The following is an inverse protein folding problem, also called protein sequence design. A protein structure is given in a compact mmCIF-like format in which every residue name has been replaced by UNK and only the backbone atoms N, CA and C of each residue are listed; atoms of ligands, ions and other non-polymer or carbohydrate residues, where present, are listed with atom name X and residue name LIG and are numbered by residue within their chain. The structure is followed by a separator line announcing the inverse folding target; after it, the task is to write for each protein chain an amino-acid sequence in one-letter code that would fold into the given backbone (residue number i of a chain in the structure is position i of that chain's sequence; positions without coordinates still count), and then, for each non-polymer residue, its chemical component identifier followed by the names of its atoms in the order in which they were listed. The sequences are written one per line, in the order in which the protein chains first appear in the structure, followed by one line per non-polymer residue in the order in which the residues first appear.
data_IF_784193711561
#
_entry.id   IF_784193711561
#
_cell.length_a   1.000
_cell.length_b   1.000
_cell.length_c   1.000
_cell.angle_alpha   90.00
_cell.angle_beta   90.00
_cell.angle_gamma   90.00
#
_symmetry.space_group_name_H-M   'P 1'
#
loop_
_entity.id
_entity.type
_entity.pdbx_description
1 polymer ?
#
# COMPACT_ATOMS: atom_id res chain seq x y z
N UNK A 1 0.05 -5.37 3.36
CA UNK A 1 0.10 -5.34 4.78
C UNK A 1 1.15 -5.95 5.39
N UNK A 2 1.40 -7.32 5.45
CA UNK A 2 1.90 -8.60 5.71
C UNK A 2 3.36 -8.37 5.75
N UNK A 3 3.65 -8.05 4.17
CA UNK A 3 5.47 -7.68 3.50
C UNK A 3 5.65 -6.72 4.18
N UNK A 4 4.94 -5.55 4.04
CA UNK A 4 5.30 -4.39 5.24
C UNK A 4 5.78 -4.78 7.06
N UNK A 5 4.86 -5.68 7.28
CA UNK A 5 5.09 -6.11 8.79
C UNK A 5 6.14 -7.23 9.00
N UNK A 6 6.87 -7.59 7.91
CA UNK A 6 7.55 -8.50 7.83
C UNK A 6 9.22 -7.49 7.68
N UNK A 7 8.78 -6.68 6.97
CA UNK A 7 9.97 -6.24 6.75
C UNK A 7 10.77 -5.20 8.00
N UNK A 8 9.51 -4.44 8.60
CA UNK A 8 9.22 -3.51 9.93
C UNK A 8 9.88 -4.29 10.98
N UNK A 9 9.23 -5.97 11.23
CA UNK A 9 9.79 -6.62 11.98
C UNK A 9 11.36 -6.41 11.98
N UNK A 10 11.93 -7.21 10.99
CA UNK A 10 13.62 -7.65 10.36
C UNK A 10 14.48 -5.93 10.83
N UNK A 11 13.67 -5.18 10.49
CA UNK A 11 14.81 -3.66 10.89
C UNK A 11 15.01 -3.61 12.13
N UNK A 12 13.40 -3.77 12.76
CA UNK A 12 13.59 -3.39 14.44
C UNK A 12 14.29 -4.19 15.02
N UNK A 13 13.27 -5.79 15.32
CA UNK A 13 13.91 -6.68 15.76
C UNK A 13 15.43 -7.39 15.76
N UNK A 14 15.77 -7.27 14.47
CA UNK A 14 16.99 -8.32 13.92
C UNK A 14 18.13 -7.31 14.34
N UNK A 15 17.48 -6.32 13.52
CA UNK A 15 19.13 -4.98 13.21
C UNK A 15 19.06 -5.15 11.47
N UNK A 16 18.84 -6.15 10.95
CA UNK A 16 19.15 -6.60 9.63
C UNK A 16 18.29 -5.36 9.02
N UNK A 17 19.13 -4.68 8.39
CA UNK A 17 19.00 -3.12 7.45
C UNK A 17 19.02 -3.56 5.93
N UNK A 18 18.42 -2.60 5.03
CA UNK A 18 18.59 -2.89 3.60
C UNK A 18 20.19 -3.33 3.38
N UNK A 19 20.34 -4.03 2.44
CA UNK A 19 21.34 -4.03 0.98
C UNK A 19 22.32 -3.28 1.07
N UNK A 20 22.87 -2.70 0.67
CA UNK A 20 24.32 -1.89 0.53
C UNK A 20 23.56 -1.35 -0.48
N UNK A 21 22.86 -1.94 -1.67
CA UNK A 21 22.71 -1.39 -3.02
C UNK A 21 21.63 -0.51 -2.57
N UNK A 22 20.81 -0.25 -1.76
CA UNK A 22 20.11 0.68 -1.45
C UNK A 22 20.26 2.06 -0.45
N UNK A 23 22.02 2.04 0.20
CA UNK A 23 22.35 2.84 1.00
C UNK A 23 21.95 4.27 0.75
N UNK A 24 22.08 4.45 -0.86
CA UNK A 24 21.06 5.72 -1.22
C UNK A 24 19.98 6.47 -0.53
N UNK A 25 19.09 5.17 -0.91
CA UNK A 25 17.31 5.15 -0.71
C UNK A 25 17.32 4.89 0.93
N UNK A 26 18.39 4.34 1.61
CA UNK A 26 17.39 3.57 2.86
C UNK A 26 16.88 4.41 3.61
N UNK A 27 17.18 5.77 4.04
CA UNK A 27 16.17 6.30 4.66
C UNK A 27 14.63 6.50 4.48
N UNK A 28 14.46 6.92 2.88
CA UNK A 28 13.52 7.21 2.22
C UNK A 28 12.73 5.60 2.27
N UNK A 29 13.61 4.46 2.11
CA UNK A 29 12.38 3.72 1.64
C UNK A 29 12.38 3.30 3.06
N UNK A 30 12.82 3.66 4.60
CA UNK A 30 12.61 3.40 6.00
C UNK A 30 11.47 4.29 6.28
N UNK A 31 11.19 5.36 6.35
CA UNK A 31 9.85 6.62 6.19
C UNK A 31 9.09 5.71 5.65
N UNK A 32 9.03 5.34 4.18
CA UNK A 32 7.91 4.95 3.79
C UNK A 32 7.53 3.53 4.23
N UNK A 33 8.33 2.70 4.70
CA UNK A 33 8.06 1.41 5.74
C UNK A 33 7.12 1.89 6.86
N UNK A 34 7.54 2.93 7.31
CA UNK A 34 6.93 3.55 8.87
C UNK A 34 5.23 4.39 8.26
N UNK A 35 5.18 4.84 7.48
CA UNK A 35 4.32 5.71 7.18
C UNK A 35 3.09 4.54 6.21
N UNK A 36 3.28 3.98 5.76
CA UNK A 36 2.53 2.67 4.73
C UNK A 36 1.84 1.91 5.94
N UNK A 37 2.97 1.04 6.67
CA UNK A 37 2.10 0.39 7.96
C UNK A 37 1.60 0.68 8.07
N UNK A 38 1.03 1.40 9.31
CA UNK A 38 0.14 2.45 9.75
C UNK A 38 -1.06 2.79 9.52
N UNK A 39 -0.83 3.32 8.15
CA UNK A 39 -2.30 3.34 6.88
C UNK A 39 -2.37 2.28 6.32
N UNK A 40 -1.77 1.41 6.14
CA UNK A 40 -2.67 0.16 5.76
C UNK A 40 -3.33 -0.41 6.96
N UNK A 41 -3.07 -0.59 8.06
CA UNK A 41 -4.19 -0.67 9.45
C UNK A 41 -5.04 -0.18 9.60
N UNK A 42 -4.96 1.42 9.82
CA UNK A 42 -5.72 2.23 9.33
C UNK A 42 -6.85 1.77 8.51
N UNK A 43 -6.21 1.57 7.56
CA UNK A 43 -7.66 1.92 5.74
C UNK A 43 -8.43 0.05 6.75
N UNK A 44 -7.43 -0.73 7.06
CA UNK A 44 -8.34 -2.21 7.12
C UNK A 44 -9.19 -1.89 8.16
N UNK A 45 -9.18 -1.50 9.55
CA UNK A 45 -10.14 -0.75 10.32
C UNK A 45 -11.10 0.14 9.60
N UNK A 46 -10.93 0.61 8.89
CA UNK A 46 -12.17 1.23 8.17
C UNK A 46 -13.00 0.86 7.68
N UNK A 47 -12.26 -0.75 6.86
CA UNK A 47 -13.09 -1.53 5.83
C UNK A 47 -14.03 -2.02 7.16
N UNK A 48 -13.69 -3.02 8.07
CA UNK A 48 -14.51 -3.42 8.91
C UNK A 48 -15.83 -2.00 9.74
N UNK A 49 -15.21 -0.74 9.82
CA UNK A 49 -16.17 0.03 10.62
C UNK A 49 -17.22 1.30 9.26
N UNK A 50 -16.94 0.28 8.09
CA UNK A 50 -17.40 0.65 6.43
C UNK A 50 -17.47 2.38 7.06
N UNK A 51 -16.72 2.91 7.56
CA UNK A 51 -16.33 4.27 7.28
C UNK A 51 -16.04 4.77 6.16
N UNK A 52 -16.67 5.99 5.83
CA UNK A 52 -15.96 6.69 4.59
C UNK A 52 -14.28 7.42 4.41
N UNK A 53 -14.10 7.23 5.41
CA UNK A 53 -12.49 7.60 5.22
C UNK A 53 -11.50 6.57 5.29
N UNK A 54 -12.23 5.10 4.49
CA UNK A 54 -11.35 4.09 3.81
C UNK A 54 -10.61 4.93 3.24
N UNK A 55 -11.51 5.28 2.23
CA UNK A 55 -11.10 5.54 0.43
C UNK A 55 -9.93 6.67 0.81
N UNK A 56 -10.15 7.75 2.04
CA UNK A 56 -9.05 8.31 1.90
C UNK A 56 -7.48 7.73 1.91
N UNK A 57 -7.74 6.75 3.06
CA UNK A 57 -6.62 6.25 3.49
C UNK A 57 -6.04 5.34 2.55
N UNK A 58 -6.75 4.57 1.75
CA UNK A 58 -6.56 3.62 0.78
C UNK A 58 -6.01 4.22 -0.10
N UNK A 59 -6.41 5.49 -1.00
CA UNK A 59 -5.69 6.68 -1.76
C UNK A 59 -4.50 6.61 -1.22
N UNK A 60 -4.23 7.20 -0.25
CA UNK A 60 -2.96 7.92 0.52
C UNK A 60 -2.11 6.60 0.51
N UNK A 61 -2.41 5.47 0.71
CA UNK A 61 -1.75 4.01 0.89
C UNK A 61 -1.24 4.22 -0.68
N UNK A 62 -1.78 3.60 -1.37
CA UNK A 62 -1.55 3.75 -2.95
C UNK A 62 -0.78 4.70 -3.67
N UNK A 63 -0.81 6.19 -3.15
CA UNK A 63 0.24 7.06 -3.48
C UNK A 63 1.39 6.44 -3.16
N UNK A 64 2.02 6.20 -1.82
CA UNK A 64 3.20 5.72 -1.34
C UNK A 64 3.52 4.78 -1.76
N UNK A 65 2.53 3.69 -1.73
CA UNK A 65 3.23 2.56 -2.71
C UNK A 65 3.94 2.95 -3.64
N UNK A 66 3.29 3.49 -4.42
CA UNK A 66 3.63 3.76 -6.09
C UNK A 66 4.96 3.93 -6.01
N UNK A 67 5.23 5.30 -4.83
CA UNK A 67 6.69 5.82 -4.32
C UNK A 67 7.45 4.83 -4.15
N UNK A 68 7.21 4.06 -3.36
CA UNK A 68 7.77 3.35 -2.76
C UNK A 68 8.54 2.25 -3.92
N UNK A 69 7.49 1.29 -4.47
CA UNK A 69 7.88 0.70 -5.95
C UNK A 69 8.74 1.25 -6.89
N UNK A 70 8.66 2.73 -6.74
CA UNK A 70 9.62 3.82 -8.02
C UNK A 70 11.16 3.93 -7.60
N UNK A 71 11.28 3.61 -6.22
CA UNK A 71 12.42 3.68 -5.53
C UNK A 71 13.27 2.11 -5.89
N UNK A 72 12.13 1.09 -5.32
CA UNK A 72 12.84 -0.10 -5.53
C UNK A 72 12.73 -0.66 -7.26
N UNK A 73 12.05 0.03 -7.93
CA UNK A 73 12.81 -0.24 -9.31
C UNK A 73 14.06 0.95 -10.04
N UNK A 74 13.85 1.98 -9.27
CA UNK A 74 15.36 2.53 -9.89
C UNK A 74 16.57 1.79 -9.56
N UNK A 75 16.57 1.73 -8.07
CA UNK A 75 17.76 1.05 -7.04
C UNK A 75 17.92 -0.26 -7.77
N UNK A 76 17.07 -1.35 -8.36
CA UNK A 76 17.18 -2.24 -8.65
C UNK A 76 17.46 -3.04 -9.68
N UNK A 77 16.56 -1.90 -10.71
CA UNK A 77 16.76 -2.62 -12.39
C UNK A 77 17.18 -1.28 -13.21
N UNK A 78 17.55 -0.26 -13.01
CA UNK A 78 17.67 1.28 -13.22
C UNK A 78 19.67 0.62 -13.75
N UNK A 79 20.28 0.40 -13.07
CA UNK A 79 21.55 -0.41 -12.98
C UNK A 79 21.65 -1.39 -14.20
N UNK A 80 20.84 -2.10 -14.70
CA UNK A 80 20.66 -3.03 -15.57
C UNK A 80 20.75 -2.89 -16.86
N UNK A 81 21.36 -3.56 -17.99
CA UNK A 81 21.15 -3.04 -19.42
C UNK A 81 20.13 -3.35 -20.32
N UNK A 82 19.08 -3.90 -19.68
CA UNK A 82 17.61 -4.13 -20.71
C UNK A 82 16.77 -3.33 -19.92
N UNK A 83 16.53 -2.52 -19.25
CA UNK A 83 15.76 -1.52 -18.95
C UNK A 83 14.30 -1.28 -19.54
N UNK A 84 14.20 -1.52 -20.75
CA UNK A 84 12.88 -1.19 -21.22
C UNK A 84 12.06 -2.02 -20.90
N UNK A 85 12.20 -4.16 -20.92
CA UNK A 85 11.73 -5.00 -20.76
C UNK A 85 11.10 -5.29 -19.27
N UNK A 86 11.99 -4.35 -18.63
CA UNK A 86 11.93 -4.40 -17.01
C UNK A 86 10.81 -3.30 -16.70
N UNK A 87 10.60 -2.27 -17.44
CA UNK A 87 9.75 -1.14 -17.27
C UNK A 87 8.50 -1.60 -17.22
N UNK A 88 8.16 -2.61 -18.38
CA UNK A 88 6.87 -2.48 -18.98
C UNK A 88 6.49 -3.84 -17.88
N UNK A 89 7.18 -4.50 -17.45
CA UNK A 89 6.46 -5.67 -16.62
C UNK A 89 6.47 -4.73 -15.32
N UNK A 90 6.80 -3.85 -15.08
CA UNK A 90 7.27 -3.13 -13.86
C UNK A 90 5.66 -2.55 -13.90
N UNK A 91 5.51 -1.94 -14.92
CA UNK A 91 4.19 -0.65 -15.28
C UNK A 91 2.99 -2.34 -14.63
N UNK A 92 3.33 -3.26 -15.94
CA UNK A 92 1.84 -4.46 -15.14
C UNK A 92 1.75 -4.55 -14.36
N UNK A 93 3.04 -5.03 -13.21
CA UNK A 93 2.74 -5.77 -12.19
C UNK A 93 1.98 -4.05 -11.18
N UNK A 94 2.74 -3.37 -11.33
CA UNK A 94 1.63 -2.30 -10.52
C UNK A 94 0.82 -2.06 -10.92
N UNK A 95 -0.22 -1.77 -12.13
CA UNK A 95 -1.25 -1.86 -12.59
C UNK A 95 -1.96 -2.93 -12.05
N UNK A 96 -1.62 -4.23 -12.22
CA UNK A 96 -2.34 -5.39 -11.91
C UNK A 96 -2.51 -5.44 -10.43
N UNK A 97 -1.23 -5.27 -9.49
CA UNK A 97 -1.12 -5.29 -8.57
C UNK A 97 -1.68 -4.54 -6.75
N UNK A 98 -1.26 -3.27 -6.96
CA UNK A 98 -1.66 -1.84 -6.64
C UNK A 98 -2.54 -1.26 -6.85
N UNK A 99 -2.37 -0.52 -8.46
CA UNK A 99 -3.89 0.41 -8.80
C UNK A 99 -5.20 -0.12 -8.98
N UNK A 100 -5.18 -1.56 -9.94
CA UNK A 100 -6.45 -2.04 -10.33
C UNK A 100 -7.16 -2.36 -9.10
N UNK A 101 -6.65 -3.03 -7.76
CA UNK A 101 -7.75 -3.56 -6.69
C UNK A 101 -7.92 -2.11 -6.57
N UNK A 102 -7.33 -1.34 -6.33
CA UNK A 102 -7.74 0.56 -5.76
C UNK A 102 -9.18 0.54 -6.20
N UNK A 103 -8.87 0.69 -7.29
CA UNK A 103 -9.64 1.65 -8.32
C UNK A 103 -10.74 0.55 -8.11
N UNK A 104 -10.44 -0.47 -8.31
CA UNK A 104 -12.00 -1.61 -8.20
C UNK A 104 -12.39 -1.12 -6.88
N UNK A 105 -11.96 -1.77 -6.02
CA UNK A 105 -12.35 -1.06 -4.54
C UNK A 105 -13.02 0.32 -4.01
N UNK A 106 -12.70 1.28 -5.22
CA UNK A 106 -12.55 2.14 -4.93
C UNK A 106 -14.28 2.65 -5.88
N UNK A 107 -14.53 2.52 -7.06
CA UNK A 107 -15.43 1.44 -7.85
C UNK A 107 -16.94 1.07 -7.25
N UNK A 108 -16.76 -0.19 -6.90
CA UNK A 108 -17.75 -0.86 -6.08
C UNK A 108 -18.27 -0.19 -4.50
N UNK A 109 -17.41 0.20 -3.61
CA UNK A 109 -17.77 0.89 -2.52
C UNK A 109 -18.03 2.46 -2.82
N UNK A 110 -18.26 2.82 -3.58
CA UNK A 110 -18.60 4.25 -3.98
C UNK A 110 -19.74 4.71 -3.31
N UNK A 111 -20.97 3.68 -4.10
CA UNK A 111 -22.13 3.03 -3.69
C UNK A 111 -22.11 2.50 -2.02
N UNK A 112 -22.15 3.11 -0.65
CA UNK A 112 -22.35 2.16 -0.04
C UNK A 112 -24.02 1.74 0.16
N UNK A 113 -24.22 0.37 0.25
CA UNK A 113 -25.33 0.17 0.61
C UNK A 113 -25.43 0.69 1.92
N UNK A 114 -26.97 0.99 2.30
CA UNK A 114 -26.99 1.39 3.48
C UNK A 114 -26.62 0.89 4.47
N UNK A 115 -25.66 1.55 5.81
CA UNK A 115 -25.17 0.31 6.67
C UNK A 115 -25.61 -0.63 7.55
N UNK A 116 -25.68 -2.04 6.81
CA UNK A 116 -26.54 -2.66 7.74
C UNK A 116 -26.15 -2.64 9.69
N UNK A 117 -25.31 -2.10 9.97
CA UNK A 117 -24.80 -1.53 11.12
C UNK A 117 -25.55 -0.08 11.70
N UNK A 118 -26.15 0.72 10.96
CA UNK A 118 -26.90 1.49 11.14
C UNK A 118 -28.42 1.23 11.27
N UNK A 119 -28.80 0.46 10.58
CA UNK A 119 -30.42 -0.32 10.09
C UNK A 119 -30.36 -1.28 11.56
N UNK A 120 -29.24 -1.19 12.00
CA UNK A 120 -29.80 -2.88 13.45
C UNK A 120 -30.54 -1.92 13.99
N UNK A 121 -30.56 -0.69 14.52
CA UNK A 121 -31.29 0.15 15.21
C UNK A 121 -32.88 1.07 15.08
N UNK A 122 -32.81 0.96 13.79
CA UNK A 122 -34.27 1.56 12.94
C UNK A 122 -35.35 1.23 13.22
N UNK A 123 -35.31 -0.61 13.38
CA UNK A 123 -36.55 -1.40 13.19
C UNK A 123 -37.20 -1.65 14.54
N UNK A 124 -37.40 -0.64 15.47
CA UNK A 124 -38.19 -0.55 16.85
C UNK A 124 -39.29 0.38 16.48
N UNK A 125 -40.27 -0.21 15.49
CA UNK A 125 -41.79 0.01 15.92
C UNK A 125 -42.53 -0.90 17.26
#
# INVERSE_FOLDING_TARGET
MIFFAYNMFKIFVIGAGLREEYNTFKIPIYVLYFLIFPLLIITFVSIFKESRKMFTYLNISLFLMIIFHAIIFYVKYQRTTNHETYLFLYIVSNVLFVVGPVVLINYFKHYPAKSEIEEIGTHNE
#
